data_IF_154000881872
#
_entry.id   IF_154000881872
#
_cell.length_a   1.000
_cell.length_b   1.000
_cell.length_c   1.000
_cell.angle_alpha   90.00
_cell.angle_beta   90.00
_cell.angle_gamma   90.00
#
_symmetry.space_group_name_H-M   'P 1'
#
loop_
_entity.id
_entity.type
_entity.pdbx_description
1 polymer ?
#
# COMPACT_ATOMS: atom_id res chain seq x y z
N UNK A 1 23.37 22.26 2.58
CA UNK A 1 23.25 21.15 2.32
C UNK A 1 21.47 20.05 1.77
N UNK A 2 21.63 20.47 0.63
CA UNK A 2 20.29 20.43 -0.53
C UNK A 2 20.06 18.43 -0.41
N UNK A 3 19.17 18.18 -1.09
CA UNK A 3 19.16 16.81 -1.45
C UNK A 3 17.79 16.07 -0.86
N UNK A 4 16.42 15.91 -0.87
CA UNK A 4 15.73 16.00 -2.46
C UNK A 4 14.05 15.51 -2.31
N UNK A 5 13.94 16.39 -2.79
CA UNK A 5 11.77 16.01 -3.21
C UNK A 5 11.94 14.73 -3.63
N UNK A 6 10.53 14.27 -3.03
CA UNK A 6 10.09 12.60 -3.37
C UNK A 6 9.31 13.15 -4.59
N UNK A 7 9.45 13.37 -5.75
CA UNK A 7 8.66 13.60 -7.06
C UNK A 7 8.37 11.86 -7.07
N UNK A 8 7.22 11.63 -6.62
CA UNK A 8 6.13 10.53 -7.45
C UNK A 8 5.41 10.94 -8.62
N UNK A 9 6.44 10.85 -9.33
CA UNK A 9 6.14 10.66 -10.58
C UNK A 9 4.84 9.75 -11.32
N UNK A 10 3.96 9.75 -11.29
CA UNK A 10 2.62 9.41 -11.73
C UNK A 10 2.54 9.27 -12.94
N UNK A 11 3.32 8.28 -13.58
CA UNK A 11 2.98 7.57 -15.02
C UNK A 11 1.47 7.42 -15.34
N UNK A 12 1.11 8.81 -16.19
CA UNK A 12 -0.05 8.47 -16.87
C UNK A 12 0.01 7.16 -18.08
N UNK A 13 -0.45 5.90 -17.43
CA UNK A 13 -0.48 5.03 -18.08
C UNK A 13 -1.82 4.82 -18.07
N UNK A 14 -2.41 5.07 -19.72
CA UNK A 14 -3.49 4.74 -19.82
C UNK A 14 -5.39 4.71 -19.06
N UNK A 15 -5.91 5.61 -18.79
CA UNK A 15 -7.12 5.38 -18.17
C UNK A 15 -7.88 4.93 -18.99
N UNK A 16 -8.34 3.64 -19.20
CA UNK A 16 -9.49 2.96 -19.01
C UNK A 16 -10.00 3.18 -17.58
N UNK A 17 -11.31 3.81 -17.31
CA UNK A 17 -11.88 4.03 -16.23
C UNK A 17 -11.61 3.15 -15.30
N UNK A 18 -10.59 2.52 -14.60
CA UNK A 18 -10.78 1.94 -13.51
C UNK A 18 -11.23 2.01 -12.20
N UNK A 19 -12.05 1.00 -12.07
CA UNK A 19 -13.26 1.49 -10.88
C UNK A 19 -12.15 2.66 -9.50
N UNK A 20 -12.81 2.84 -8.85
CA UNK A 20 -12.31 3.89 -7.43
C UNK A 20 -11.40 2.80 -6.74
N UNK A 21 -10.37 2.82 -7.02
CA UNK A 21 -9.63 1.92 -5.19
C UNK A 21 -10.12 2.96 -4.06
N UNK A 22 -10.61 1.66 -3.33
CA UNK A 22 -10.64 2.32 -1.46
C UNK A 22 -9.63 2.10 -0.83
N UNK A 23 -9.00 2.85 -0.24
CA UNK A 23 -8.38 2.84 0.97
C UNK A 23 -8.39 3.18 2.28
N UNK A 24 -8.29 1.83 3.27
CA UNK A 24 -8.60 2.33 4.72
C UNK A 24 -7.42 2.36 5.94
N UNK A 25 -7.65 3.32 6.41
CA UNK A 25 -6.25 3.68 7.62
C UNK A 25 -7.41 3.44 8.78
N UNK A 26 -6.63 2.82 9.61
CA UNK A 26 -6.86 2.25 10.80
C UNK A 26 -5.61 1.93 11.93
N UNK A 27 -5.93 2.69 13.09
CA UNK A 27 -4.94 2.70 13.97
C UNK A 27 -5.55 1.26 15.09
N UNK A 28 -4.74 0.20 14.75
CA UNK A 28 -4.77 -0.93 14.88
C UNK A 28 -3.26 -1.69 15.52
N UNK A 29 -3.17 -2.44 17.20
CA UNK A 29 -2.06 -2.98 17.57
C UNK A 29 -2.11 -4.20 17.03
N UNK A 30 -2.98 -4.50 15.93
CA UNK A 30 -2.98 -6.22 15.31
C UNK A 30 -2.95 -5.81 14.03
N UNK A 31 -1.99 -6.45 13.23
CA UNK A 31 -1.48 -6.68 11.80
C UNK A 31 -2.43 -7.17 11.06
N UNK A 32 -3.15 -7.78 11.63
CA UNK A 32 -4.48 -8.85 10.39
C UNK A 32 -5.74 -8.53 11.16
N UNK A 33 -6.46 -7.56 10.33
CA UNK A 33 -7.87 -7.02 10.69
C UNK A 33 -8.85 -7.73 10.84
N UNK A 34 -10.47 -8.37 11.21
CA UNK A 34 -11.26 -9.09 10.93
C UNK A 34 -12.33 -7.80 10.28
N UNK A 35 -11.87 -7.95 9.23
CA UNK A 35 -12.08 -6.90 8.31
C UNK A 35 -13.95 -7.77 7.62
N UNK A 36 -14.14 -8.75 7.40
CA UNK A 36 -14.82 -9.59 6.61
C UNK A 36 -14.82 -10.18 5.98
N UNK A 37 -13.60 -9.90 5.48
CA UNK A 37 -13.05 -10.69 4.27
C UNK A 37 -11.76 -11.90 4.51
N UNK A 38 -11.80 -13.15 3.80
CA UNK A 38 -10.77 -13.94 4.26
C UNK A 38 -9.89 -13.71 3.13
N UNK A 39 -8.96 -13.03 3.85
CA UNK A 39 -7.11 -12.70 3.01
C UNK A 39 -6.18 -14.07 3.17
N UNK A 40 -5.86 -14.27 1.86
CA UNK A 40 -4.88 -15.44 1.97
C UNK A 40 -3.34 -14.35 1.97
N UNK A 41 -2.05 -14.35 2.60
CA UNK A 41 -0.66 -13.81 2.37
C UNK A 41 -0.47 -15.03 1.57
N UNK A 42 0.61 -13.48 0.38
CA UNK A 42 0.93 -14.40 -0.52
C UNK A 42 2.41 -13.66 -0.80
N UNK A 43 2.95 -12.44 -0.08
CA UNK A 43 4.02 -11.62 0.14
C UNK A 43 4.23 -11.07 0.86
N UNK A 44 5.45 -10.82 1.25
CA UNK A 44 6.17 -9.17 1.87
C UNK A 44 7.20 -8.57 1.21
N UNK A 45 7.07 -6.99 1.18
CA UNK A 45 8.21 -6.40 0.68
C UNK A 45 8.07 -5.75 1.64
N UNK A 46 9.86 -5.42 2.00
CA UNK A 46 10.13 -4.08 2.56
C UNK A 46 10.31 -3.20 1.86
N UNK A 47 9.55 -1.68 2.00
CA UNK A 47 9.78 -0.85 1.47
C UNK A 47 10.45 -0.14 2.03
N UNK A 48 11.52 1.04 0.79
CA UNK A 48 12.43 1.67 1.24
C UNK A 48 11.88 2.88 2.06
N UNK A 49 12.43 3.16 2.95
CA UNK A 49 12.07 4.69 3.59
C UNK A 49 10.78 4.34 4.40
N UNK A 50 10.31 2.73 4.78
CA UNK A 50 9.30 2.74 5.79
C UNK A 50 9.85 1.07 6.83
N UNK A 51 10.35 1.88 8.13
CA UNK A 51 10.41 0.66 9.12
C UNK A 51 10.02 -0.75 9.10
N UNK A 52 8.53 -0.64 8.51
CA UNK A 52 7.52 -1.58 8.57
C UNK A 52 7.29 -2.73 7.10
N UNK A 53 7.33 -3.42 6.95
CA UNK A 53 7.42 -4.21 5.84
C UNK A 53 6.08 -4.29 5.67
N UNK A 54 5.64 -4.48 4.39
CA UNK A 54 4.49 -4.63 3.69
C UNK A 54 3.83 -5.50 3.56
N UNK A 55 3.01 -6.38 3.83
CA UNK A 55 2.31 -7.69 3.89
C UNK A 55 0.99 -7.10 2.24
N UNK A 56 1.27 -8.10 1.44
CA UNK A 56 -0.08 -8.36 0.56
C UNK A 56 -0.48 -9.56 -0.13
N UNK A 57 -2.11 -9.51 0.13
CA UNK A 57 -2.82 -9.98 0.32
C UNK A 57 -3.62 -10.28 -1.22
N UNK A 58 -4.47 -11.51 -0.96
CA UNK A 58 -5.18 -11.72 -1.93
C UNK A 58 -6.92 -12.30 -1.13
#
# INVERSE_FOLDING_TARGET
KKEGENEGTSASGNRTVREPRVVVQTTSDIDILDDGYRWRKYGQKVVKGNPNPRSYYK
#
